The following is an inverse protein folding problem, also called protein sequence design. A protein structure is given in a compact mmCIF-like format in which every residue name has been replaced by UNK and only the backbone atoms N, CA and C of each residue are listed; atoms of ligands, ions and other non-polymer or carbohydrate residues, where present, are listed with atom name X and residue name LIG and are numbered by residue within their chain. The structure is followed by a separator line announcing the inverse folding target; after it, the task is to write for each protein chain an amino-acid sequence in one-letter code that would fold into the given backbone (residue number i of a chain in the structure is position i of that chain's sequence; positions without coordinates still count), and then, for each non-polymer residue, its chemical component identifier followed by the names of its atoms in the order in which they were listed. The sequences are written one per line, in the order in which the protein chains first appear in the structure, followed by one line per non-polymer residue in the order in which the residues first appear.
data_IF_433228791917
#
_entry.id   IF_433228791917
#
_cell.length_a   1.000
_cell.length_b   1.000
_cell.length_c   1.000
_cell.angle_alpha   90.00
_cell.angle_beta   90.00
_cell.angle_gamma   90.00
#
_symmetry.space_group_name_H-M   'P 1'
#
loop_
_entity.id
_entity.type
_entity.pdbx_description
1 polymer ?
#
# COMPACT_ATOMS: atom_id res chain seq x y z
N UNK A 1 14.46 12.05 -14.94
CA UNK A 1 14.22 11.44 -16.26
C UNK A 1 13.33 10.43 -16.22
N UNK A 2 13.13 9.37 -15.44
CA UNK A 2 11.94 8.34 -14.57
C UNK A 2 11.03 9.25 -15.24
N UNK A 3 11.07 10.13 -13.86
CA UNK A 3 9.21 10.40 -13.69
C UNK A 3 8.76 11.16 -14.61
N UNK A 4 9.23 12.15 -15.54
CA UNK A 4 8.75 12.29 -16.89
C UNK A 4 8.22 11.28 -17.77
N UNK A 5 9.34 10.08 -17.83
CA UNK A 5 8.61 9.25 -18.16
C UNK A 5 7.70 8.61 -17.74
N UNK A 6 7.44 8.18 -16.46
CA UNK A 6 6.02 7.94 -15.75
C UNK A 6 5.11 8.74 -16.14
N UNK A 7 5.21 10.36 -16.73
CA UNK A 7 4.28 10.96 -16.29
C UNK A 7 3.96 10.77 -18.28
N UNK A 8 4.63 10.90 -19.18
CA UNK A 8 4.32 10.47 -20.14
C UNK A 8 3.22 9.19 -21.09
N UNK A 9 3.89 8.24 -19.70
CA UNK A 9 3.05 6.92 -20.15
C UNK A 9 1.72 6.80 -19.48
N UNK A 10 1.56 7.47 -18.14
CA UNK A 10 0.19 7.96 -17.91
C UNK A 10 -0.66 8.85 -18.78
N UNK A 11 -0.27 9.91 -19.41
CA UNK A 11 -0.53 11.03 -20.42
C UNK A 11 -1.19 9.52 -21.56
N UNK A 12 -0.51 9.43 -21.95
CA UNK A 12 -0.52 8.16 -23.53
C UNK A 12 -1.63 6.94 -22.97
N UNK A 13 -0.94 6.27 -21.73
CA UNK A 13 -2.37 5.36 -21.46
C UNK A 13 -4.01 5.61 -20.88
N UNK A 14 -4.08 6.54 -20.26
CA UNK A 14 -4.89 7.25 -19.80
C UNK A 14 -5.48 8.24 -20.44
N UNK A 15 -5.26 8.20 -21.60
CA UNK A 15 -5.58 9.71 -22.02
C UNK A 15 -6.35 11.14 -21.95
N UNK A 16 -4.80 11.35 -21.59
CA UNK A 16 -4.99 12.77 -20.58
C UNK A 16 -3.63 13.65 -21.09
N UNK A 17 -3.77 15.18 -20.69
CA UNK A 17 -2.86 16.08 -21.22
C UNK A 17 -1.92 15.73 -20.15
N UNK A 18 -0.22 15.69 -20.45
CA UNK A 18 0.53 15.91 -19.69
C UNK A 18 0.60 16.59 -18.50
N UNK A 19 0.08 17.83 -18.54
CA UNK A 19 -0.55 19.02 -17.49
C UNK A 19 -1.58 18.29 -16.78
N UNK A 20 -2.29 17.78 -16.50
CA UNK A 20 -2.94 17.08 -15.79
C UNK A 20 -2.37 16.03 -15.00
N UNK A 21 -1.43 15.70 -15.62
CA UNK A 21 -0.96 14.57 -15.22
C UNK A 21 0.23 15.67 -14.04
N UNK A 22 0.73 16.55 -14.19
CA UNK A 22 2.06 16.96 -14.03
C UNK A 22 1.00 17.86 -12.35
N UNK A 23 -0.14 18.53 -12.81
CA UNK A 23 -0.62 18.76 -11.69
C UNK A 23 -1.78 18.09 -10.67
N UNK A 24 -2.05 17.17 -11.22
CA UNK A 24 -1.67 15.46 -10.28
C UNK A 24 -0.83 15.17 -9.23
N UNK A 25 0.76 15.21 -9.62
CA UNK A 25 1.58 14.98 -9.19
C UNK A 25 2.48 15.87 -8.17
N UNK A 26 2.27 16.96 -8.43
CA UNK A 26 2.93 18.42 -7.63
C UNK A 26 2.44 18.91 -7.12
N UNK A 27 2.04 19.06 -5.62
CA UNK A 27 2.07 19.85 -4.77
C UNK A 27 1.29 21.04 -5.02
N UNK A 28 -0.44 21.32 -4.86
CA UNK A 28 -0.66 22.76 -5.12
C UNK A 28 0.43 24.24 -4.81
N UNK A 29 1.42 24.09 -3.78
CA UNK A 29 2.35 25.33 -4.22
C UNK A 29 3.23 25.54 -4.61
N UNK A 30 3.92 24.26 -5.08
CA UNK A 30 4.97 24.43 -6.37
C UNK A 30 4.08 24.85 -7.62
N UNK A 31 3.14 24.47 -8.34
CA UNK A 31 2.22 25.11 -9.07
C UNK A 31 2.27 26.38 -9.11
N UNK A 32 1.67 26.69 -8.06
CA UNK A 32 1.99 28.33 -7.99
C UNK A 32 2.73 29.02 -7.87
N UNK A 33 3.70 28.61 -7.79
CA UNK A 33 5.34 28.88 -7.27
C UNK A 33 6.10 28.96 -8.53
N UNK A 34 5.16 28.59 -9.96
CA UNK A 34 5.81 28.92 -11.25
C UNK A 34 5.48 30.19 -11.38
N UNK A 35 4.75 30.44 -10.60
CA UNK A 35 4.48 32.34 -11.25
C UNK A 35 4.08 33.43 -9.71
N UNK A 36 4.33 32.89 -8.56
CA UNK A 36 5.17 33.83 -7.37
C UNK A 36 5.80 33.15 -6.72
N UNK A 37 6.58 33.71 -5.97
CA UNK A 37 7.50 33.47 -5.08
C UNK A 37 7.40 33.36 -3.59
N UNK A 38 7.57 32.99 -3.09
CA UNK A 38 6.84 32.29 -1.53
C UNK A 38 7.18 33.34 -0.42
N UNK A 39 6.45 33.76 0.59
CA UNK A 39 6.51 34.48 1.44
C UNK A 39 6.43 33.51 2.95
N UNK A 40 6.53 32.44 3.23
CA UNK A 40 5.66 31.91 4.06
C UNK A 40 7.68 30.74 4.19
N UNK A 41 8.22 30.75 5.36
CA UNK A 41 9.10 29.65 5.68
C UNK A 41 8.42 28.52 6.51
N UNK A 42 8.80 27.49 5.51
CA UNK A 42 8.21 26.34 6.08
C UNK A 42 8.40 25.79 7.05
N UNK A 43 7.83 25.33 8.15
CA UNK A 43 8.18 24.74 9.30
C UNK A 43 8.46 23.33 8.78
N UNK A 44 10.37 23.02 9.50
CA UNK A 44 10.51 21.56 9.28
C UNK A 44 9.87 20.73 9.92
N UNK A 45 9.65 19.48 9.11
CA UNK A 45 8.89 18.08 10.76
C UNK A 45 9.91 18.14 11.87
N UNK A 46 9.71 18.36 12.79
CA UNK A 46 10.62 17.62 13.55
C UNK A 46 10.99 16.31 13.74
N UNK A 47 12.48 15.84 13.75
CA UNK A 47 12.83 14.73 13.81
C UNK A 47 11.89 13.51 14.56
N UNK A 48 11.76 12.29 14.68
CA UNK A 48 11.06 10.83 15.46
C UNK A 48 11.80 11.20 16.86
N UNK A 49 11.65 11.35 17.69
CA UNK A 49 12.00 11.32 19.38
C UNK A 49 11.29 10.13 20.13
N UNK A 50 10.67 9.62 19.55
CA UNK A 50 10.20 8.09 19.67
C UNK A 50 11.27 7.41 19.80
N UNK A 51 10.62 6.18 20.48
CA UNK A 51 11.09 4.66 20.88
C UNK A 51 11.64 4.20 19.43
N UNK A 52 12.48 3.69 19.34
CA UNK A 52 12.44 2.76 17.81
C UNK A 52 12.40 1.24 18.58
N UNK A 53 11.42 0.46 18.09
CA UNK A 53 11.06 -0.84 18.62
C UNK A 53 11.65 -2.17 17.32
N UNK A 54 11.80 -3.11 18.08
CA UNK A 54 13.05 -4.17 17.38
C UNK A 54 11.90 -5.10 16.16
N UNK A 55 12.30 -5.37 15.31
CA UNK A 55 11.00 -6.10 13.92
C UNK A 55 10.63 -7.30 14.87
N UNK A 56 9.60 -7.41 14.96
CA UNK A 56 9.17 -8.88 15.08
C UNK A 56 9.25 -10.24 14.72
N UNK A 57 9.82 -11.16 15.16
CA UNK A 57 10.02 -12.38 14.50
C UNK A 57 9.10 -12.93 13.55
N UNK A 58 9.43 -13.52 12.50
CA UNK A 58 7.85 -14.18 11.83
C UNK A 58 7.65 -15.54 12.73
N UNK A 59 6.46 -15.82 11.87
CA UNK A 59 5.98 -16.91 12.29
C UNK A 59 6.90 -18.26 11.44
N UNK A 60 6.76 -19.57 11.59
CA UNK A 60 7.29 -20.10 10.68
C UNK A 60 6.50 -20.55 9.32
N UNK A 61 5.08 -20.41 9.61
CA UNK A 61 4.56 -19.87 7.92
C UNK A 61 4.49 -18.10 7.43
N UNK A 62 5.05 -17.38 7.93
CA UNK A 62 5.34 -16.44 7.54
C UNK A 62 6.63 -16.15 6.83
N UNK A 63 7.59 -16.94 7.43
CA UNK A 63 8.84 -17.42 6.84
C UNK A 63 8.92 -17.83 5.84
N UNK A 64 8.65 -18.96 5.68
CA UNK A 64 8.13 -19.83 4.67
C UNK A 64 7.71 -19.50 3.37
N UNK A 65 6.71 -17.94 3.62
CA UNK A 65 6.10 -17.21 2.27
C UNK A 65 7.55 -15.90 2.33
N UNK A 66 7.90 -15.45 3.19
CA UNK A 66 9.01 -14.67 2.59
C UNK A 66 9.93 -15.36 1.84
N UNK A 67 10.57 -16.57 2.42
CA UNK A 67 11.85 -17.07 1.63
C UNK A 67 10.67 -17.46 0.23
N UNK A 68 9.62 -18.11 -0.34
CA UNK A 68 8.52 -18.41 -1.45
C UNK A 68 8.97 -16.90 -1.98
N UNK A 69 8.72 -15.77 -1.63
CA UNK A 69 8.63 -14.64 -2.53
C UNK A 69 10.21 -14.18 -3.20
N UNK A 70 11.06 -14.35 -1.85
CA UNK A 70 12.19 -13.85 -2.34
C UNK A 70 12.84 -14.83 -3.17
N UNK A 71 12.39 -16.32 -3.28
CA UNK A 71 12.80 -17.56 -4.53
C UNK A 71 12.21 -17.36 -6.06
N UNK A 72 10.80 -16.46 -5.77
CA UNK A 72 10.23 -16.40 -6.66
C UNK A 72 10.68 -14.93 -7.39
N UNK A 73 11.12 -14.35 -6.50
CA UNK A 73 12.19 -13.01 -7.21
C UNK A 73 13.20 -13.56 -8.18
N UNK A 74 14.21 -14.27 -7.48
CA UNK A 74 15.27 -14.74 -8.07
C UNK A 74 15.52 -15.58 -8.90
N UNK A 75 13.84 -16.27 -9.44
CA UNK A 75 13.39 -16.96 -10.75
C UNK A 75 12.84 -15.58 -11.26
N UNK A 76 13.29 -13.88 -11.94
CA UNK A 76 12.70 -13.40 -12.51
C UNK A 76 11.34 -13.23 -12.41
N UNK A 77 10.76 -13.40 -11.45
CA UNK A 77 9.17 -12.78 -11.18
C UNK A 77 9.06 -11.84 -10.42
N UNK A 78 9.32 -10.52 -11.36
CA UNK A 78 9.09 -9.10 -10.60
C UNK A 78 8.04 -9.04 -9.92
N UNK A 79 7.21 -9.23 -10.15
CA UNK A 79 5.77 -9.45 -9.52
C UNK A 79 5.48 -10.43 -9.13
N UNK A 80 4.83 -10.54 -7.48
CA UNK A 80 4.43 -11.54 -6.45
C UNK A 80 3.15 -11.24 -6.07
N UNK A 81 2.28 -12.01 -6.38
CA UNK A 81 1.09 -11.84 -5.57
C UNK A 81 1.05 -12.79 -4.40
N UNK A 82 1.06 -12.19 -3.05
CA UNK A 82 0.54 -12.63 -1.68
C UNK A 82 -0.91 -12.67 -1.53
N UNK A 83 -1.18 -14.03 -1.73
CA UNK A 83 -2.85 -14.48 -1.31
C UNK A 83 -2.66 -15.07 0.45
N UNK A 84 -3.10 -14.02 1.03
CA UNK A 84 -3.22 -14.22 2.39
C UNK A 84 -4.13 -13.85 3.06
N UNK A 85 -5.02 -14.77 3.97
CA UNK A 85 -6.25 -14.56 4.54
C UNK A 85 -6.82 -13.53 5.72
N UNK A 86 -7.49 -12.76 6.12
CA UNK A 86 -7.39 -11.66 7.02
C UNK A 86 -7.03 -11.93 8.33
N UNK A 87 -5.96 -11.17 8.74
CA UNK A 87 -5.11 -11.37 10.23
C UNK A 87 -4.13 -12.60 9.83
N UNK A 88 -3.76 -12.74 8.39
CA UNK A 88 -2.55 -13.99 8.21
C UNK A 88 -1.38 -13.11 8.71
N UNK A 89 -1.04 -12.12 9.05
CA UNK A 89 0.39 -10.62 9.46
C UNK A 89 1.09 -10.86 8.15
N UNK A 90 0.31 -10.64 6.95
CA UNK A 90 0.88 -9.79 5.83
C UNK A 90 2.11 -8.61 6.19
N UNK A 91 1.49 -7.74 7.22
CA UNK A 91 1.77 -6.17 6.97
C UNK A 91 3.44 -7.09 7.91
N UNK A 92 3.45 -7.79 8.82
CA UNK A 92 4.70 -8.64 9.46
C UNK A 92 6.10 -9.09 8.17
N UNK A 93 5.72 -9.86 6.79
CA UNK A 93 6.43 -9.82 5.78
C UNK A 93 6.66 -8.46 5.28
N UNK A 94 5.80 -7.26 5.19
CA UNK A 94 6.22 -6.28 4.42
C UNK A 94 7.58 -5.71 5.37
N UNK A 95 7.43 -5.82 6.51
CA UNK A 95 8.17 -4.94 7.39
C UNK A 95 9.74 -5.53 7.40
N UNK A 96 9.77 -7.10 7.14
CA UNK A 96 10.91 -7.76 6.82
C UNK A 96 11.68 -7.18 5.13
N UNK A 97 10.84 -7.86 4.63
CA UNK A 97 11.34 -6.87 3.11
C UNK A 97 11.64 -5.64 2.99
N UNK A 98 10.37 -4.62 3.80
CA UNK A 98 11.35 -3.14 3.43
C UNK A 98 12.48 -3.28 4.24
N UNK A 99 12.99 -3.52 5.87
CA UNK A 99 13.88 -3.52 6.22
C UNK A 99 15.38 -4.07 5.25
N UNK A 100 14.97 -5.12 4.37
CA UNK A 100 15.88 -6.08 3.73
C UNK A 100 16.48 -4.83 2.56
N UNK A 101 15.00 -3.96 2.14
CA UNK A 101 15.78 -3.28 0.93
C UNK A 101 16.27 -1.94 1.69
N UNK A 102 16.27 -1.02 2.72
CA UNK A 102 16.57 -0.11 3.47
C UNK A 102 17.95 -0.85 3.22
N UNK A 103 18.32 -1.78 3.48
CA UNK A 103 20.19 -2.53 4.21
C UNK A 103 20.37 -2.40 3.03
N UNK A 104 19.78 -2.68 1.82
CA UNK A 104 20.24 -2.80 0.81
C UNK A 104 20.47 -1.38 -0.04
N UNK A 105 20.42 0.06 0.51
CA UNK A 105 20.56 1.38 0.12
C UNK A 105 19.47 1.98 -0.49
N UNK A 106 18.45 0.89 -0.52
CA UNK A 106 17.17 0.95 -1.74
C UNK A 106 15.97 1.60 -0.82
N UNK A 107 15.32 2.44 -1.96
CA UNK A 107 13.67 3.30 -0.97
C UNK A 107 12.80 1.71 -1.68
N UNK A 108 11.58 2.50 -0.37
CA UNK A 108 10.56 1.74 -0.34
C UNK A 108 9.48 2.25 -1.00
N UNK A 109 7.95 1.62 -1.84
CA UNK A 109 7.07 2.63 -1.60
C UNK A 109 5.98 1.23 -1.12
N UNK A 110 5.16 2.23 -0.63
CA UNK A 110 4.04 1.01 0.30
C UNK A 110 2.93 1.48 0.20
N UNK A 111 2.08 0.97 -1.04
CA UNK A 111 0.95 1.42 -1.12
C UNK A 111 -0.25 0.78 -0.50
N UNK A 112 -1.28 1.72 0.09
CA UNK A 112 -2.38 1.36 1.26
C UNK A 112 -3.58 2.02 0.69
N UNK A 113 -4.97 1.44 1.16
CA UNK A 113 -6.11 2.27 0.72
C UNK A 113 -6.45 3.19 1.52
N UNK A 114 -6.81 4.38 1.25
CA UNK A 114 -7.00 5.42 2.03
C UNK A 114 -7.59 5.18 3.66
N UNK A 115 -8.80 4.06 3.87
CA UNK A 115 -9.34 3.77 5.02
C UNK A 115 -8.28 2.83 5.66
N UNK A 116 -7.17 2.20 5.01
CA UNK A 116 -5.94 1.42 5.71
C UNK A 116 -4.79 2.27 6.20
N UNK A 117 -4.74 3.60 5.74
CA UNK A 117 -3.87 4.10 6.30
C UNK A 117 -4.11 4.94 7.80
N UNK A 118 -4.37 3.95 8.67
CA UNK A 118 -5.17 4.36 10.13
C UNK A 118 -3.36 4.89 10.66
N UNK A 119 -3.93 5.45 11.89
CA UNK A 119 -3.40 5.86 12.88
C UNK A 119 -2.58 4.49 13.39
N UNK A 120 -3.13 3.70 13.97
CA UNK A 120 -2.31 2.70 14.12
C UNK A 120 -1.43 2.46 13.19
N UNK A 121 -1.29 2.01 11.41
CA UNK A 121 -0.70 1.14 11.01
C UNK A 121 0.53 2.13 11.00
N UNK A 122 0.53 3.29 10.90
CA UNK A 122 1.73 4.38 10.43
C UNK A 122 2.54 4.69 11.65
N UNK A 123 2.00 4.83 13.26
CA UNK A 123 2.66 4.63 14.29
C UNK A 123 3.62 3.50 14.71
N UNK A 124 2.72 2.02 14.28
CA UNK A 124 4.19 1.18 14.02
C UNK A 124 4.89 1.36 13.33
N UNK A 125 4.28 1.64 11.65
CA UNK A 125 5.58 1.75 11.14
C UNK A 125 6.99 3.20 11.54
N UNK A 126 5.97 3.80 12.42
CA UNK A 126 7.30 4.90 12.48
C UNK A 126 8.07 4.70 13.64
N UNK A 127 7.53 3.71 14.78
CA UNK A 127 8.13 3.00 15.80
C UNK A 127 9.50 1.74 15.33
N UNK A 128 9.26 1.71 14.24
CA UNK A 128 10.17 0.30 13.50
C UNK A 128 11.15 1.59 12.39
N UNK A 129 10.90 2.26 11.71
CA UNK A 129 11.46 3.08 10.46
C UNK A 129 11.85 4.39 10.90
N UNK A 130 11.56 4.78 12.18
CA UNK A 130 11.84 6.14 12.32
C UNK A 130 11.62 7.17 11.74
N UNK A 131 12.98 8.15 11.23
CA UNK A 131 13.13 8.95 10.40
C UNK A 131 12.81 8.61 8.36
N UNK A 132 13.51 7.36 8.98
CA UNK A 132 13.11 6.79 6.82
C UNK A 132 11.86 6.84 6.93
N UNK A 133 10.59 6.36 7.83
CA UNK A 133 9.11 6.69 7.45
C UNK A 133 8.72 8.12 6.84
N UNK A 134 8.41 8.42 5.40
CA UNK A 134 7.81 9.73 4.90
C UNK A 134 6.44 8.89 4.80
N UNK A 135 5.26 9.33 5.72
CA UNK A 135 3.81 9.42 5.55
C UNK A 135 3.33 10.13 4.20
N UNK A 136 2.77 9.68 3.32
CA UNK A 136 1.85 10.56 2.32
C UNK A 136 0.75 10.38 2.23
N UNK A 137 -0.70 11.47 2.05
CA UNK A 137 -2.23 11.38 2.59
C UNK A 137 -2.63 12.30 1.89
N UNK A 138 -4.10 12.50 1.70
CA UNK A 138 -4.75 13.22 0.78
C UNK A 138 -4.78 14.44 1.76
N UNK A 139 -4.83 14.22 3.66
CA UNK A 139 -5.24 15.01 4.08
C UNK A 139 -3.79 16.14 5.16
N UNK A 140 -2.79 15.61 4.50
CA UNK A 140 -1.86 16.59 4.53
C UNK A 140 -2.28 18.22 3.99
N UNK A 141 -1.38 18.74 4.64
CA UNK A 141 -1.26 20.53 3.96
C UNK A 141 -1.13 20.69 2.65
N UNK A 142 -0.82 21.42 1.99
CA UNK A 142 -0.38 21.69 0.78
C UNK A 142 1.33 22.10 1.42
N UNK A 143 1.92 22.90 2.80
CA UNK A 143 2.61 23.31 2.90
C UNK A 143 3.44 21.80 3.50
N UNK A 144 2.82 20.87 4.25
CA UNK A 144 3.38 19.43 4.37
C UNK A 144 3.39 18.35 3.53
N UNK A 145 3.06 18.37 2.48
CA UNK A 145 2.77 18.17 0.95
C UNK A 145 4.04 18.48 0.44
N UNK A 146 4.50 19.73 0.07
CA UNK A 146 5.92 20.18 -0.01
C UNK A 146 7.37 20.04 0.57
N UNK A 147 6.59 19.72 1.90
CA UNK A 147 8.41 19.41 2.47
C UNK A 147 8.31 18.31 2.33
N UNK A 148 7.42 17.29 2.41
CA UNK A 148 8.01 15.43 2.18
C UNK A 148 8.05 15.75 0.40
N UNK A 149 7.53 16.00 -0.20
CA UNK A 149 8.19 16.11 -1.57
C UNK A 149 9.66 17.05 -1.94
N UNK A 150 9.99 17.61 -1.30
CA UNK A 150 11.00 18.50 -0.96
C UNK A 150 12.03 16.96 -0.29
N UNK A 151 11.64 16.32 0.75
CA UNK A 151 12.41 15.66 1.26
C UNK A 151 13.13 14.47 0.40
N UNK A 152 12.06 13.88 -0.53
CA UNK A 152 12.39 12.91 -1.01
C UNK A 152 13.14 13.75 -2.39
N UNK A 153 13.16 14.93 -2.91
CA UNK A 153 13.69 15.50 -4.36
C UNK A 153 15.59 15.42 -4.07
N UNK A 154 15.21 15.65 -2.41
CA UNK A 154 16.63 16.63 -2.00
C UNK A 154 17.61 15.20 -1.47
N UNK A 155 17.37 13.92 -1.94
CA UNK A 155 17.93 12.85 -1.56
C UNK A 155 19.66 12.89 -1.97
N UNK A 156 20.25 13.71 -3.10
CA UNK A 156 21.50 13.85 -3.32
C UNK A 156 22.14 15.00 -2.50
N UNK A 157 21.89 14.94 -1.43
CA UNK A 157 22.57 15.39 -0.07
C UNK A 157 23.67 14.87 0.19
N UNK A 158 24.72 14.53 1.09
CA UNK A 158 25.41 14.13 1.49
C UNK A 158 25.70 12.86 2.26
N UNK A 159 24.28 12.63 3.02
CA UNK A 159 23.28 11.77 3.86
C UNK A 159 22.21 10.93 3.31
N UNK A 160 23.15 9.98 2.38
CA UNK A 160 21.87 9.10 1.85
C UNK A 160 21.31 8.01 2.41
N UNK A 161 19.83 9.28 3.41
CA UNK A 161 18.58 8.16 3.97
C UNK A 161 18.24 7.19 3.07
N UNK A 162 17.88 6.08 3.24
CA UNK A 162 16.73 5.60 2.15
C UNK A 162 15.47 5.52 3.08
N UNK A 163 14.46 5.71 2.11
CA UNK A 163 13.30 6.14 2.47
C UNK A 163 11.95 4.93 2.47
N UNK A 164 11.41 4.94 3.20
CA UNK A 164 10.06 4.39 3.34
C UNK A 164 8.66 5.29 3.12
N UNK A 165 8.18 5.27 1.82
CA UNK A 165 6.94 6.28 1.66
C UNK A 165 6.12 5.51 1.47
N UNK A 166 5.19 5.61 2.50
CA UNK A 166 3.99 4.62 2.65
C UNK A 166 2.69 6.09 2.74
N UNK A 167 2.01 5.86 1.90
CA UNK A 167 0.95 6.41 1.73
C UNK A 167 -0.44 5.97 0.32
N UNK A 168 -1.92 6.64 0.22
CA UNK A 168 -2.86 6.11 -0.47
C UNK A 168 -2.44 5.90 -2.06
N UNK A 169 -2.92 6.18 -2.80
CA UNK A 169 -2.81 5.99 -4.37
C UNK A 169 -2.19 7.52 -4.67
N UNK A 170 -2.33 8.45 -4.19
CA UNK A 170 -1.34 9.52 -5.03
C UNK A 170 0.10 9.37 -4.77
N UNK A 171 0.59 8.94 -3.68
CA UNK A 171 2.14 8.19 -3.33
C UNK A 171 2.36 7.81 -4.61
N UNK A 172 2.23 6.65 -5.61
CA UNK A 172 2.62 6.61 -6.61
C UNK A 172 3.35 7.46 -7.54
N UNK A 173 2.86 9.27 -7.91
CA UNK A 173 3.12 10.01 -8.28
C UNK A 173 4.51 11.08 -8.02
N UNK A 174 4.90 10.20 -6.60
CA UNK A 174 5.79 10.88 -5.88
C UNK A 174 7.45 10.69 -6.44
N UNK A 175 8.22 11.77 -6.53
CA UNK A 175 9.39 11.46 -7.66
C UNK A 175 10.31 10.88 -6.43
N UNK A 176 10.14 9.47 -6.11
CA UNK A 176 11.13 8.78 -5.53
C UNK A 176 11.98 7.90 -6.27
N UNK A 177 13.09 7.90 -6.29
CA UNK A 177 14.26 6.73 -6.53
C UNK A 177 15.03 5.87 -6.60
N UNK A 178 15.88 4.91 -7.22
CA UNK A 178 16.23 4.15 -6.57
C UNK A 178 15.47 2.75 -5.47
N UNK A 179 14.27 2.85 -6.11
CA UNK A 179 13.06 1.93 -5.28
C UNK A 179 13.44 0.18 -5.66
N UNK A 180 13.82 -0.08 -4.56
CA UNK A 180 14.13 -1.61 -4.54
C UNK A 180 12.59 -2.75 -4.70
N UNK A 181 11.68 -1.95 -3.51
CA UNK A 181 10.68 -2.54 -3.57
C UNK A 181 9.02 -1.83 -3.51
N UNK A 182 8.53 -2.07 -4.14
CA UNK A 182 6.90 -1.62 -3.78
C UNK A 182 5.90 -2.53 -3.74
N UNK A 183 5.35 -2.49 -2.53
CA UNK A 183 4.12 -2.71 -1.89
C UNK A 183 2.69 -2.33 -2.76
N UNK A 184 2.23 -3.31 -2.53
CA UNK A 184 0.82 -2.71 -2.93
C UNK A 184 -0.53 -3.74 -1.63
N UNK A 185 -0.89 -3.07 -1.06
CA UNK A 185 -1.47 -3.98 0.40
C UNK A 185 -3.21 -3.71 -0.37
N UNK A 186 -3.90 -4.24 0.09
CA UNK A 186 -5.12 -5.00 -0.53
C UNK A 186 -5.52 -4.24 -1.92
N UNK A 187 -4.52 -4.91 -2.35
CA UNK A 187 -4.75 -4.56 -4.13
C UNK A 187 -5.76 -4.27 -4.99
N UNK A 188 -6.56 -4.87 -4.55
CA UNK A 188 -7.98 -5.16 -4.88
C UNK A 188 -9.21 -3.93 -4.95
N UNK A 189 -8.70 -3.41 -3.77
CA UNK A 189 -9.46 -2.41 -3.57
C UNK A 189 -9.69 -0.79 -4.86
N UNK A 190 -11.17 -0.83 -4.39
CA UNK A 190 -11.31 0.59 -5.52
C UNK A 190 -10.88 1.74 -5.92
N UNK A 191 -10.51 2.00 -4.79
CA UNK A 191 -9.81 3.33 -4.19
C UNK A 191 -8.63 3.97 -4.97
N UNK A 192 -7.56 2.64 -5.38
CA UNK A 192 -6.66 2.86 -6.16
C UNK A 192 -6.96 3.42 -7.60
N UNK A 193 -8.19 3.13 -7.96
CA UNK A 193 -8.53 3.79 -9.29
C UNK A 193 -9.10 5.75 -9.00
N UNK A 194 -8.53 6.75 -9.70
CA UNK A 194 -8.86 8.15 -9.53
C UNK A 194 -9.95 8.34 -10.68
N UNK A 195 -10.86 8.47 -10.17
CA UNK A 195 -12.23 8.67 -10.84
C UNK A 195 -12.09 10.69 -11.82
N UNK A 196 -12.13 10.80 -10.43
CA UNK A 196 -11.59 12.41 -11.12
C UNK A 196 -10.81 13.12 -9.99
N UNK A 197 -10.45 14.30 -10.71
CA UNK A 197 -10.20 14.45 -11.70
C UNK A 197 -9.36 13.96 -12.96
N UNK A 198 -9.22 14.23 -14.02
CA UNK A 198 -8.01 13.37 -14.52
C UNK A 198 -6.65 13.84 -13.82
N UNK A 199 -5.27 12.97 -13.98
CA UNK A 199 -5.53 11.53 -14.99
C UNK A 199 -6.24 10.17 -13.94
N UNK A 200 -7.08 9.98 -15.03
CA UNK A 200 -8.21 8.86 -14.32
C UNK A 200 -7.22 7.53 -14.19
N UNK A 201 -6.10 7.78 -13.87
CA UNK A 201 -5.12 6.31 -13.26
C UNK A 201 -5.56 5.66 -12.16
N UNK A 202 -4.95 4.14 -12.29
CA UNK A 202 -5.25 3.24 -11.50
C UNK A 202 -3.77 3.14 -10.79
N UNK A 203 -3.53 3.63 -9.34
CA UNK A 203 -2.36 3.34 -8.87
C UNK A 203 -1.59 1.84 -8.38
N UNK A 204 -2.24 1.06 -8.78
CA UNK A 204 -1.40 -0.53 -8.84
C UNK A 204 -1.13 -0.48 -10.20
N UNK A 205 -2.08 -0.30 -11.61
CA UNK A 205 -1.01 -0.56 -12.20
C UNK A 205 0.31 0.63 -12.74
N UNK A 206 -0.16 1.81 -12.40
CA UNK A 206 1.19 2.71 -12.56
C UNK A 206 2.16 2.38 -12.09
N UNK A 207 1.61 1.10 -10.54
CA UNK A 207 2.94 0.99 -9.55
C UNK A 207 3.78 0.34 -10.21
N UNK A 208 3.51 -1.15 -11.00
CA UNK A 208 3.61 -1.84 -11.81
C UNK A 208 4.72 -1.28 -12.91
N UNK A 209 4.60 -0.38 -13.73
CA UNK A 209 5.34 0.21 -14.68
C UNK A 209 6.42 1.29 -13.84
N UNK A 210 6.03 2.14 -13.02
CA UNK A 210 6.94 2.61 -11.93
C UNK A 210 8.04 1.33 -11.95
N UNK A 211 7.62 0.24 -11.27
CA UNK A 211 8.51 -0.53 -10.79
C UNK A 211 9.19 -1.54 -11.77
N UNK A 212 8.71 -1.76 -13.19
CA UNK A 212 9.42 -2.17 -14.56
C UNK A 212 10.20 -0.72 -14.88
N UNK A 213 10.29 0.43 -14.91
CA UNK A 213 10.93 1.48 -15.10
C UNK A 213 12.58 1.44 -14.12
N UNK A 214 12.31 1.40 -12.91
CA UNK A 214 12.87 1.50 -12.12
C UNK A 214 13.70 0.28 -11.44
N UNK A 215 13.50 -1.34 -12.59
CA UNK A 215 14.03 -2.48 -12.34
C UNK A 215 13.83 -2.59 -10.46
N UNK A 216 12.49 -2.29 -9.99
CA UNK A 216 12.09 -2.56 -8.73
C UNK A 216 11.57 -4.16 -8.40
N UNK A 217 11.35 -4.75 -7.44
CA UNK A 217 10.35 -5.48 -7.41
C UNK A 217 9.12 -5.23 -6.92
N UNK A 218 7.86 -6.00 -7.06
CA UNK A 218 6.32 -5.55 -7.02
C UNK A 218 5.70 -6.86 -5.68
N UNK A 219 5.55 -6.04 -4.82
CA UNK A 219 4.20 -7.24 -3.98
C UNK A 219 3.36 -6.50 -3.84
N UNK A 220 1.94 -7.60 -4.52
CA UNK A 220 0.84 -7.41 -4.53
C UNK A 220 0.21 -8.35 -3.05
N UNK A 221 -0.31 -7.50 -2.21
CA UNK A 221 -0.87 -8.14 -1.43
C UNK A 221 -2.63 -8.06 -0.99
N UNK A 222 -3.45 -9.01 -0.76
CA UNK A 222 -5.17 -9.25 -0.50
C UNK A 222 -5.20 -10.63 -0.42
N UNK A 223 -6.62 -10.43 1.11
CA UNK A 223 -7.29 -11.85 0.68
C UNK A 223 -8.02 -12.44 0.18
N UNK A 224 -8.39 -11.13 -0.89
CA UNK A 224 -9.46 -10.70 -1.84
C UNK A 224 -8.61 -10.61 -3.24
N UNK A 225 -7.95 -11.36 -3.17
CA UNK A 225 -7.37 -10.88 -4.58
C UNK A 225 -8.47 -10.62 -5.91
N UNK A 226 -7.91 -9.09 -6.91
CA UNK A 226 -8.54 -8.78 -8.14
C UNK A 226 -8.16 -10.06 -9.27
N UNK A 227 -9.66 -10.23 -9.87
CA UNK A 227 -9.48 -11.16 -10.85
C UNK A 227 -8.60 -11.60 -11.57
N UNK A 228 -7.83 -9.70 -12.27
CA UNK A 228 -6.85 -9.67 -13.22
C UNK A 228 -5.58 -10.51 -12.40
N UNK A 229 -5.12 -9.86 -11.35
CA UNK A 229 -3.58 -10.07 -10.37
C UNK A 229 -4.36 -12.06 -10.73
N UNK A 230 -5.09 -12.40 -9.67
CA UNK A 230 -5.33 -13.57 -9.33
C UNK A 230 -4.82 -14.74 -10.70
N UNK A 231 -5.80 -14.52 -11.84
CA UNK A 231 -5.72 -14.51 -13.29
C UNK A 231 -4.13 -14.68 -13.70
N UNK A 232 -3.48 -13.27 -13.70
CA UNK A 232 -1.79 -13.78 -13.90
C UNK A 232 -0.79 -14.35 -13.25
N UNK A 233 -1.44 -14.48 -12.37
CA UNK A 233 -0.40 -15.68 -11.09
C UNK A 233 -0.52 -16.68 -11.63
N UNK A 234 -2.13 -17.41 -11.34
CA UNK A 234 -2.24 -18.71 -11.90
C UNK A 234 -1.72 -18.85 -13.72
N UNK A 235 -1.19 -18.58 -14.59
CA UNK A 235 -0.82 -17.61 -15.51
C UNK A 235 0.56 -18.08 -15.92
N UNK A 236 1.42 -17.96 -14.42
CA UNK A 236 2.51 -17.59 -14.16
C UNK A 236 3.17 -16.35 -14.44
N UNK A 237 2.38 -15.92 -14.98
CA UNK A 237 3.27 -14.10 -15.17
C UNK A 237 3.32 -13.82 -13.72
N UNK A 238 2.84 -13.45 -12.82
CA UNK A 238 2.76 -13.35 -11.46
C UNK A 238 3.43 -14.46 -10.37
N UNK A 239 4.46 -14.27 -9.87
CA UNK A 239 4.48 -15.22 -8.33
C UNK A 239 3.35 -15.08 -7.68
N UNK A 240 2.49 -16.62 -7.13
CA UNK A 240 2.03 -16.92 -6.46
C UNK A 240 2.20 -17.04 -5.00
N UNK A 241 2.48 -16.76 -3.96
CA UNK A 241 2.25 -17.04 -2.72
C UNK A 241 1.28 -17.21 -1.74
N UNK A 242 0.64 -18.30 -0.93
CA UNK A 242 -0.38 -18.13 -0.53
C UNK A 242 -0.04 -18.32 1.28
N UNK A 243 -0.74 -17.74 1.96
CA UNK A 243 -0.32 -17.52 3.45
C UNK A 243 -2.13 -18.06 4.08
N UNK A 244 -2.08 -19.32 4.35
CA UNK A 244 -3.56 -19.54 4.60
C UNK A 244 -3.85 -19.54 6.43
N UNK A 245 -2.81 -19.20 6.92
CA UNK A 245 -2.88 -19.50 8.39
C UNK A 245 -3.17 -18.17 8.79
N UNK A 246 -4.16 -18.14 10.36
CA UNK A 246 -4.39 -16.57 10.57
C UNK A 246 -3.14 -16.49 11.97
N UNK A 247 -3.20 -15.67 11.93
CA UNK A 247 -2.31 -15.28 13.17
C UNK A 247 -2.48 -15.78 14.48
N UNK A 248 -2.38 -16.21 15.33
CA UNK A 248 -2.50 -16.72 16.61
C UNK A 248 -3.60 -18.27 16.33
N UNK A 249 -3.64 -18.53 15.20
CA UNK A 249 -4.33 -19.85 14.80
C UNK A 249 -6.10 -19.68 14.98
N UNK A 250 -6.43 -18.33 15.22
CA UNK A 250 -8.14 -18.05 15.30
C UNK A 250 -8.92 -19.05 14.37
N UNK A 251 -9.71 -19.48 14.60
CA UNK A 251 -10.25 -19.93 13.72
C UNK A 251 -11.53 -19.27 13.06
N UNK A 252 -12.04 -19.55 11.93
CA UNK A 252 -12.92 -19.26 11.09
C UNK A 252 -13.88 -19.11 11.45
N UNK A 253 -15.20 -17.99 11.61
CA UNK A 253 -16.66 -17.60 12.29
C UNK A 253 -17.45 -18.95 11.85
N UNK A 254 -17.98 -19.50 12.39
CA UNK A 254 -19.05 -20.53 12.40
C UNK A 254 -20.11 -19.39 11.39
N UNK A 255 -20.66 -20.08 10.66
CA UNK A 255 -21.47 -19.76 9.12
C UNK A 255 -22.97 -20.70 9.44
N UNK A 256 -23.39 -20.21 10.67
CA UNK A 256 -24.70 -21.26 10.54
C UNK A 256 -26.25 -20.23 9.43
N UNK A 257 -26.29 -20.81 7.93
CA UNK A 257 -27.50 -20.45 7.49
C UNK A 257 -29.02 -20.32 7.96
N UNK A 258 -29.70 -19.46 7.91
CA UNK A 258 -31.08 -19.82 8.63
C UNK A 258 -31.73 -18.99 7.39
N UNK A 259 -33.39 -20.09 6.76
CA UNK A 259 -33.81 -19.83 6.03
C UNK A 259 -35.19 -18.87 6.97
N UNK A 260 -35.41 -17.52 6.73
CA UNK A 260 -35.97 -16.58 7.30
C UNK A 260 -37.35 -17.05 7.18
N UNK A 261 -37.62 -17.66 5.61
CA UNK A 261 -39.41 -18.13 5.68
C UNK A 261 -39.86 -19.05 6.21
N UNK A 262 -38.84 -20.34 6.46
CA UNK A 262 -39.48 -21.19 6.91
C UNK A 262 -39.22 -20.79 8.39
N UNK A 263 -38.84 -20.26 8.98
CA UNK A 263 -38.89 -19.52 10.21
C UNK A 263 -40.48 -18.83 10.62
N UNK A 264 -40.56 -18.06 9.29
CA UNK A 264 -41.48 -17.02 9.75
C UNK A 264 -43.28 -18.38 9.32
N UNK A 265 -42.69 -19.11 8.90
CA UNK A 265 -43.61 -20.25 8.49
C UNK A 265 -43.95 -21.07 9.78
N UNK A 266 -43.02 -21.25 10.61
CA UNK A 266 -42.54 -21.85 11.85
C UNK A 266 -43.30 -21.10 12.82
N UNK A 267 -43.23 -20.14 12.72
CA UNK A 267 -43.56 -19.02 13.99
C UNK A 267 -42.42 -18.90 14.88
N UNK A 268 -41.47 -19.19 14.21
CA UNK A 268 -40.12 -19.45 15.15
C UNK A 268 -39.56 -17.60 14.72
N UNK A 269 -39.97 -17.02 15.27
CA UNK A 269 -39.49 -15.39 14.55
C UNK A 269 -39.90 -14.24 15.78
N UNK A 270 -39.06 -13.91 16.27
CA UNK A 270 -38.99 -12.45 17.31
C UNK A 270 -39.00 -11.23 16.75
N UNK A 271 -40.11 -10.81 16.05
CA UNK A 271 -39.99 -9.83 15.19
C UNK A 271 -39.97 -10.09 14.27
N UNK A 272 -38.47 -9.41 13.47
CA UNK A 272 -37.42 -9.75 12.19
C UNK A 272 -36.59 -10.55 12.58
N UNK A 273 -36.40 -10.75 14.00
CA UNK A 273 -35.22 -12.10 14.28
C UNK A 273 -35.68 -13.16 14.26
N UNK A 274 -34.72 -14.07 13.72
CA UNK A 274 -34.84 -15.56 14.07
C UNK A 274 -34.57 -16.37 15.33
N UNK A 275 -35.59 -17.05 16.06
CA UNK A 275 -34.94 -17.61 17.16
C UNK A 275 -33.37 -17.93 17.72
N UNK A 276 -32.63 -18.86 16.79
CA UNK A 276 -31.60 -19.07 16.46
C UNK A 276 -31.11 -18.16 16.67
N UNK A 277 -31.03 -16.79 15.97
CA UNK A 277 -30.42 -15.70 16.15
C UNK A 277 -30.26 -14.90 17.43
N UNK A 278 -31.72 -15.11 18.18
CA UNK A 278 -32.01 -14.01 19.35
C UNK A 278 -30.85 -15.28 20.22
N UNK A 279 -31.37 -16.05 20.39
CA UNK A 279 -30.24 -17.10 21.52
C UNK A 279 -29.15 -16.71 21.21
N UNK A 280 -28.50 -16.72 19.45
CA UNK A 280 -27.11 -16.41 20.02
C UNK A 280 -26.78 -15.12 20.59
N UNK A 281 -27.34 -14.25 20.12
CA UNK A 281 -27.64 -12.89 21.25
C UNK A 281 -27.26 -13.01 22.29
N UNK A 282 -28.54 -13.67 23.21
CA UNK A 282 -28.16 -13.96 24.62
C UNK A 282 -27.14 -14.68 25.36
N UNK A 283 -26.41 -15.65 24.66
CA UNK A 283 -25.28 -16.58 25.21
C UNK A 283 -23.82 -15.22 25.11
#
# INVERSE_FOLDING_TARGET
REQLALWQWISEYYMCTIGEVMSAALPGSLDKRLVDPPKRRTRKTAPYTGPIEPIHALSPTQQTSLDEIEDLWQADKDIVLLHGVTSSGKTDIYIHLIQEQLNAGKNVMYLVPEIALTTQLTSRLQCIFGDQLIVYHSRLTDAEREERYKQITNQHSIISNNYVVIGARSAVLLPLQNIGLIIVDEEHDPSYKQAEPAPRYHARSTAIILAKMQKAKVLLGSATPSVESYYFAQKGIYGLVTLSERFGGVELPDITLIDLKQQYERKEMYNHFSDPLVERIQE
#
